data_IF_609757363937
#
_entry.id   IF_609757363937
#
_cell.length_a   1.000
_cell.length_b   1.000
_cell.length_c   1.000
_cell.angle_alpha   90.00
_cell.angle_beta   90.00
_cell.angle_gamma   90.00
#
_symmetry.space_group_name_H-M   'P 1'
#
loop_
_entity.id
_entity.type
_entity.pdbx_description
1 polymer ?
#
# COMPACT_ATOMS: atom_id res chain seq x y z
N UNK A 1 52.70 -61.77 -9.10
CA UNK A 1 53.15 -60.35 -9.20
C UNK A 1 52.26 -59.32 -10.54
N UNK A 2 51.27 -59.27 -9.86
CA UNK A 2 50.68 -57.44 -10.14
C UNK A 2 49.63 -57.30 -10.02
N UNK A 3 49.97 -55.83 -9.54
CA UNK A 3 48.75 -54.97 -8.26
C UNK A 3 47.25 -54.66 -8.35
N UNK A 4 46.69 -54.46 -7.11
CA UNK A 4 45.44 -53.24 -7.08
C UNK A 4 45.78 -52.38 -7.24
N UNK A 5 44.57 -51.85 -8.29
CA UNK A 5 44.00 -50.30 -7.77
C UNK A 5 42.88 -49.89 -8.17
N UNK A 6 42.23 -49.37 -7.06
CA UNK A 6 40.72 -48.74 -7.24
C UNK A 6 40.54 -47.62 -7.50
N UNK A 7 39.85 -47.05 -8.67
CA UNK A 7 39.64 -45.77 -8.43
C UNK A 7 38.35 -45.72 -7.92
N UNK A 8 38.03 -44.48 -6.51
CA UNK A 8 37.32 -43.69 -5.73
C UNK A 8 36.64 -42.69 -7.05
N UNK A 9 35.23 -43.10 -6.84
CA UNK A 9 34.34 -42.46 -7.49
C UNK A 9 33.74 -41.25 -6.82
N UNK A 10 34.07 -39.60 -6.83
CA UNK A 10 33.75 -38.91 -6.41
C UNK A 10 31.82 -38.42 -6.16
N UNK A 11 31.35 -38.76 -4.70
CA UNK A 11 30.26 -37.74 -4.63
C UNK A 11 29.96 -36.63 -4.61
N UNK A 12 28.99 -36.13 -5.61
CA UNK A 12 28.41 -34.84 -5.90
C UNK A 12 27.52 -34.18 -4.45
N UNK A 13 28.27 -34.02 -3.73
CA UNK A 13 26.93 -33.08 -2.21
C UNK A 13 26.36 -32.16 -2.84
N UNK A 14 25.05 -32.11 -3.57
CA UNK A 14 24.29 -30.85 -3.97
C UNK A 14 23.92 -29.90 -3.12
N UNK A 15 24.67 -29.39 -2.89
CA UNK A 15 24.28 -28.09 -1.54
C UNK A 15 22.91 -26.74 -2.22
N UNK A 16 21.99 -27.52 -1.53
CA UNK A 16 20.74 -26.47 -1.89
C UNK A 16 20.94 -25.22 -1.00
N UNK A 17 21.10 -24.15 -2.33
CA UNK A 17 20.49 -23.24 -1.89
C UNK A 17 19.33 -22.47 -1.24
N UNK A 18 19.59 -22.73 0.06
CA UNK A 18 17.89 -22.13 0.75
C UNK A 18 18.35 -20.77 1.16
N UNK A 19 18.53 -19.42 0.70
CA UNK A 19 18.63 -18.31 0.83
C UNK A 19 17.79 -17.64 0.05
N UNK A 20 17.24 -16.73 0.46
CA UNK A 20 16.87 -15.43 -0.12
C UNK A 20 15.58 -15.04 -0.46
N UNK A 21 14.65 -15.17 0.58
CA UNK A 21 13.42 -14.83 1.16
C UNK A 21 12.93 -13.68 2.13
N UNK A 22 14.24 -13.74 2.73
CA UNK A 22 14.00 -12.36 3.77
C UNK A 22 15.00 -11.22 3.49
N UNK A 23 15.17 -10.92 2.06
CA UNK A 23 16.20 -9.52 1.56
C UNK A 23 14.47 -8.98 1.07
N UNK A 24 13.67 -9.75 -0.12
CA UNK A 24 12.11 -9.19 -0.68
C UNK A 24 11.18 -8.45 0.42
N UNK A 25 11.30 -8.97 1.79
CA UNK A 25 10.39 -8.43 2.39
C UNK A 25 10.31 -7.07 3.34
N UNK A 26 11.90 -6.63 3.41
CA UNK A 26 12.37 -4.87 3.77
C UNK A 26 12.22 -4.33 2.75
N UNK A 27 12.30 -4.37 1.12
CA UNK A 27 12.08 -3.64 0.20
C UNK A 27 10.38 -3.15 -0.18
N UNK A 28 9.46 -4.48 0.38
CA UNK A 28 8.30 -4.27 -0.18
C UNK A 28 7.78 -2.79 0.96
N UNK A 29 8.28 -3.44 2.61
CA UNK A 29 7.34 -2.49 2.94
C UNK A 29 7.65 -1.25 2.74
N UNK A 30 9.12 -0.96 2.48
CA UNK A 30 9.50 0.76 1.48
C UNK A 30 8.64 0.67 0.76
N UNK A 31 8.73 0.05 -0.15
CA UNK A 31 7.44 0.41 -1.48
C UNK A 31 6.35 0.72 -1.25
N UNK A 32 5.34 -0.07 -0.04
CA UNK A 32 4.75 0.48 0.21
C UNK A 32 4.39 2.12 1.05
N UNK A 33 5.66 2.09 2.09
CA UNK A 33 5.80 3.67 2.97
C UNK A 33 5.61 4.56 1.76
N UNK A 34 7.13 4.25 0.80
CA UNK A 34 6.93 5.11 -0.64
C UNK A 34 5.78 5.64 -1.55
N UNK A 35 4.74 4.92 -1.55
CA UNK A 35 3.51 4.99 -2.21
C UNK A 35 2.51 5.99 -1.23
N UNK A 36 2.50 5.71 0.06
CA UNK A 36 1.82 6.39 0.90
C UNK A 36 2.53 7.95 1.00
N UNK A 37 3.63 8.16 0.85
CA UNK A 37 4.13 9.08 1.27
C UNK A 37 3.65 10.22 -0.54
N UNK A 38 3.98 9.65 -1.60
CA UNK A 38 3.79 9.90 -2.51
C UNK A 38 2.39 10.25 -2.38
N UNK A 39 1.47 9.59 -2.15
CA UNK A 39 -0.40 10.02 -2.41
C UNK A 39 -0.34 11.44 -1.59
N UNK A 40 0.46 11.37 0.05
CA UNK A 40 0.07 12.41 0.70
C UNK A 40 0.68 13.69 0.04
N UNK A 41 1.91 13.78 -0.95
CA UNK A 41 2.06 14.81 -1.93
C UNK A 41 1.31 15.15 -3.34
N UNK A 42 0.79 14.15 -3.74
CA UNK A 42 0.29 14.28 -5.08
C UNK A 42 -0.55 15.50 -5.07
N UNK A 43 -0.64 16.40 -5.80
CA UNK A 43 -0.67 17.41 -6.51
C UNK A 43 -2.46 17.22 -6.27
N UNK A 44 -3.38 16.61 -6.84
CA UNK A 44 -4.63 16.55 -6.56
C UNK A 44 -5.25 15.04 -6.59
N UNK A 45 -6.53 14.87 -5.78
CA UNK A 45 -7.08 13.22 -5.83
C UNK A 45 -7.94 12.86 -5.79
N UNK A 46 -9.29 12.25 -6.16
CA UNK A 46 -10.36 11.78 -5.52
C UNK A 46 -10.35 10.62 -5.04
N UNK A 47 -10.80 10.07 -4.09
CA UNK A 47 -10.91 9.41 -3.51
C UNK A 47 -12.55 8.76 -3.05
N UNK A 48 -13.02 7.61 -3.76
CA UNK A 48 -14.36 7.13 -2.96
C UNK A 48 -14.06 5.78 -1.69
N UNK A 49 -14.72 6.22 -1.14
CA UNK A 49 -14.41 4.95 0.27
C UNK A 49 -16.00 4.44 0.65
N UNK A 50 -15.51 3.27 0.60
CA UNK A 50 -16.87 2.53 1.39
C UNK A 50 -16.40 1.69 2.76
N UNK A 51 -17.18 1.60 3.64
CA UNK A 51 -16.87 1.35 5.05
C UNK A 51 -18.19 -0.13 5.39
N UNK A 52 -18.19 -0.90 6.17
CA UNK A 52 -19.08 -1.86 6.46
C UNK A 52 -19.94 -0.58 7.55
N UNK A 53 -21.39 -0.93 6.98
CA UNK A 53 -22.67 -0.32 7.89
C UNK A 53 -22.23 1.53 8.13
N UNK A 54 -21.75 2.01 7.05
CA UNK A 54 -21.24 3.58 7.04
C UNK A 54 -21.74 3.90 5.42
N UNK A 55 -22.48 4.86 5.07
CA UNK A 55 -22.92 5.04 3.75
C UNK A 55 -21.75 5.92 3.09
N UNK A 56 -20.99 5.44 1.48
CA UNK A 56 -20.22 5.51 0.68
C UNK A 56 -19.74 6.97 1.13
N UNK A 57 -18.47 7.33 1.19
CA UNK A 57 -18.23 8.50 1.22
C UNK A 57 -17.19 8.79 -0.09
N UNK A 58 -17.22 10.43 -0.22
CA UNK A 58 -15.79 10.58 -0.95
C UNK A 58 -14.92 11.69 -0.20
N UNK A 59 -14.24 11.78 -1.30
CA UNK A 59 -12.70 13.17 -0.26
C UNK A 59 -12.22 13.17 -1.84
N UNK A 60 -12.04 14.65 -2.12
CA UNK A 60 -10.98 15.35 -3.01
C UNK A 60 -10.41 16.21 -2.02
N UNK A 61 -8.70 15.72 -2.29
CA UNK A 61 -7.59 16.50 -2.14
C UNK A 61 -7.06 17.34 -3.24
N UNK A 62 -6.41 18.31 -2.62
CA UNK A 62 -6.29 19.59 -4.16
C UNK A 62 -5.10 20.32 -3.47
N UNK A 63 -3.96 20.15 -3.77
CA UNK A 63 -2.84 21.06 -2.58
C UNK A 63 -3.68 20.59 -1.04
N UNK A 64 -3.44 21.55 -0.21
CA UNK A 64 -3.58 21.27 0.72
C UNK A 64 -5.00 21.51 1.27
N UNK A 65 -5.65 21.49 0.12
CA UNK A 65 -7.28 21.52 0.47
C UNK A 65 -8.32 20.45 0.42
N UNK A 66 -8.69 19.98 1.56
CA UNK A 66 -9.30 18.63 1.77
C UNK A 66 -10.80 18.59 1.45
N UNK A 67 -11.64 18.44 0.88
CA UNK A 67 -12.91 18.48 0.49
C UNK A 67 -13.76 16.67 0.95
N UNK A 68 -14.83 16.77 1.70
CA UNK A 68 -15.37 15.53 1.80
C UNK A 68 -16.86 15.94 1.79
N UNK A 69 -17.48 14.73 0.94
CA UNK A 69 -19.27 14.76 0.92
C UNK A 69 -19.72 13.54 1.86
N UNK A 70 -19.60 13.18 3.31
CA UNK A 70 -19.99 12.78 4.07
C UNK A 70 -21.87 12.24 3.71
N UNK A 71 -22.13 12.98 2.88
CA UNK A 71 -23.47 13.18 2.86
C UNK A 71 -24.21 13.41 1.42
N UNK A 72 -24.91 14.67 1.36
CA UNK A 72 -25.60 15.06 0.26
C UNK A 72 -24.93 16.08 -0.48
N UNK A 73 -24.00 16.90 0.38
CA UNK A 73 -23.66 17.73 -0.16
C UNK A 73 -21.71 17.89 0.46
N UNK A 74 -21.17 18.45 -0.73
CA UNK A 74 -19.47 18.92 -0.11
C UNK A 74 -19.32 19.73 0.81
N UNK A 75 -18.28 19.60 1.70
CA UNK A 75 -17.64 20.45 2.60
C UNK A 75 -16.13 20.45 2.68
N UNK A 76 -15.71 21.62 2.67
CA UNK A 76 -14.53 21.98 2.85
C UNK A 76 -13.57 21.62 3.94
N UNK A 77 -12.94 21.05 4.16
CA UNK A 77 -12.37 20.74 5.89
C UNK A 77 -11.44 21.73 6.51
N UNK A 78 -11.78 22.38 7.50
CA UNK A 78 -10.75 23.52 7.95
C UNK A 78 -9.35 22.64 8.49
N UNK A 79 -8.49 22.57 7.50
CA UNK A 79 -7.38 22.11 7.71
C UNK A 79 -6.09 22.70 7.11
N UNK A 80 -4.73 22.61 7.94
CA UNK A 80 -3.93 23.59 8.01
C UNK A 80 -2.73 23.19 6.79
N UNK A 81 -2.05 23.85 6.01
CA UNK A 81 -1.11 23.42 5.09
C UNK A 81 -0.08 22.33 5.68
N UNK A 82 -0.10 21.47 4.93
CA UNK A 82 0.84 19.93 5.24
C UNK A 82 -0.02 18.97 6.26
N UNK A 83 -1.33 19.07 6.53
CA UNK A 83 -2.19 18.12 7.26
C UNK A 83 -2.06 16.82 6.55
N UNK A 84 -1.70 16.40 4.97
CA UNK A 84 -1.93 15.55 4.40
C UNK A 84 -0.80 14.65 4.49
N UNK A 85 0.10 15.40 4.68
CA UNK A 85 1.71 14.81 4.88
C UNK A 85 1.94 14.27 6.20
N UNK A 86 1.13 15.44 7.32
CA UNK A 86 1.11 14.99 9.14
C UNK A 86 0.58 14.01 9.05
N UNK A 87 -0.73 13.81 8.39
CA UNK A 87 -1.77 12.54 9.08
C UNK A 87 -1.18 11.02 7.93
N UNK A 88 -0.18 11.18 7.00
CA UNK A 88 0.70 9.98 6.20
C UNK A 88 1.60 9.53 7.33
N UNK A 89 2.35 10.29 8.10
CA UNK A 89 3.27 9.88 9.65
C UNK A 89 2.43 9.83 10.50
N UNK A 90 1.49 10.23 10.79
CA UNK A 90 0.82 9.81 12.14
C UNK A 90 0.17 8.32 12.03
N UNK A 91 -0.35 8.10 10.76
CA UNK A 91 -1.09 6.57 10.40
C UNK A 91 0.46 5.50 10.10
N UNK A 92 1.68 6.47 9.39
CA UNK A 92 2.52 5.26 8.96
C UNK A 92 3.88 6.13 8.88
N UNK A 93 4.45 6.01 10.40
CA UNK A 93 5.71 6.90 10.41
C UNK A 93 6.69 6.35 9.87
N UNK A 94 7.08 5.32 9.69
CA UNK A 94 8.14 4.69 9.06
C UNK A 94 7.69 3.48 7.95
N UNK A 95 8.63 2.98 7.17
CA UNK A 95 8.36 1.61 6.56
C UNK A 95 8.54 0.79 6.98
N UNK A 96 9.55 0.94 8.57
CA UNK A 96 9.93 -0.57 9.10
C UNK A 96 8.14 -0.52 10.60
N UNK A 97 7.62 0.60 10.83
CA UNK A 97 6.54 0.67 11.56
C UNK A 97 5.32 -0.36 10.53
N UNK A 98 5.32 -0.88 9.60
CA UNK A 98 4.68 -1.95 8.62
C UNK A 98 5.15 -3.67 9.05
N UNK A 99 3.98 -4.41 8.99
CA UNK A 99 4.54 -6.00 9.13
C UNK A 99 4.18 -6.99 8.29
N UNK A 100 4.63 -8.04 7.96
CA UNK A 100 4.09 -8.74 6.92
C UNK A 100 3.95 -8.02 5.25
N UNK A 101 5.22 -7.28 4.80
CA UNK A 101 5.09 -6.42 3.43
C UNK A 101 5.32 -7.88 3.00
N UNK A 102 4.62 -7.96 1.82
CA UNK A 102 4.77 -8.57 0.69
C UNK A 102 3.70 -8.39 -0.92
N UNK A 103 4.52 -8.67 -1.73
CA UNK A 103 3.90 -8.34 -3.20
C UNK A 103 2.92 -9.87 -3.21
N UNK A 104 1.85 -9.31 -3.27
CA UNK A 104 0.89 -10.80 -3.76
C UNK A 104 0.43 -10.80 -4.66
N UNK A 105 1.02 -9.97 -5.95
CA UNK A 105 0.09 -9.95 -7.06
C UNK A 105 0.62 -8.69 -7.96
N UNK A 106 -0.25 -8.71 -9.04
CA UNK A 106 -0.45 -8.17 -10.07
C UNK A 106 -1.77 -7.86 -10.94
N UNK A 107 -2.53 -6.72 -11.02
CA UNK A 107 -3.55 -6.56 -11.70
C UNK A 107 -3.86 -5.20 -12.51
N UNK A 108 -4.80 -5.44 -12.98
CA UNK A 108 -5.21 -3.68 -13.94
C UNK A 108 -6.39 -3.25 -13.21
N UNK A 109 -6.09 -2.02 -12.89
CA UNK A 109 -7.06 -0.97 -11.99
C UNK A 109 -7.49 -0.13 -12.98
N UNK A 110 -8.92 0.05 -13.56
CA UNK A 110 -9.35 0.76 -14.23
C UNK A 110 -8.14 1.10 -15.18
N UNK A 111 -7.77 0.18 -15.76
CA UNK A 111 -6.92 0.67 -16.89
C UNK A 111 -5.46 0.43 -16.81
N UNK A 112 -5.02 1.10 -15.72
CA UNK A 112 -3.90 0.82 -14.89
C UNK A 112 -3.06 -0.02 -14.85
N UNK A 113 -2.25 -0.84 -14.87
CA UNK A 113 -1.10 -1.84 -14.46
C UNK A 113 -1.11 -1.16 -12.79
N UNK A 114 -1.35 -2.52 -12.23
CA UNK A 114 -0.72 -2.32 -10.70
C UNK A 114 0.05 -3.31 -9.85
N UNK A 115 0.51 -3.32 -9.21
CA UNK A 115 0.92 -4.47 -8.10
C UNK A 115 0.43 -4.15 -6.78
N UNK A 116 0.20 -5.70 -6.44
CA UNK A 116 -0.76 -5.79 -5.23
C UNK A 116 0.25 -6.07 -4.55
N UNK A 117 0.22 -5.20 -3.15
CA UNK A 117 0.84 -5.84 -1.76
C UNK A 117 -0.04 -5.73 -0.82
N UNK A 118 0.16 -6.87 0.11
CA UNK A 118 -0.71 -6.84 1.35
C UNK A 118 0.78 -6.14 2.62
N UNK A 119 -0.02 -5.59 3.72
CA UNK A 119 0.91 -5.33 4.84
C UNK A 119 -0.13 -5.07 5.94
N UNK A 120 0.54 -5.36 7.80
CA UNK A 120 0.12 -5.19 8.69
C UNK A 120 -0.28 -3.70 9.25
N UNK A 121 -0.74 -2.68 9.10
CA UNK A 121 -0.44 -1.35 9.51
C UNK A 121 0.02 -1.18 10.98
N UNK A 122 0.65 0.11 11.22
CA UNK A 122 1.13 0.18 12.53
C UNK A 122 -0.34 0.08 13.59
N UNK A 123 -0.04 -0.16 14.85
CA UNK A 123 -1.66 -0.13 15.23
C UNK A 123 -1.90 1.62 15.86
N UNK A 124 -3.61 1.86 15.85
CA UNK A 124 -3.65 3.18 15.88
C UNK A 124 -3.85 3.80 16.98
N UNK A 125 -3.75 4.27 18.18
CA UNK A 125 -4.12 5.07 19.29
C UNK A 125 -6.04 5.12 19.20
N UNK A 126 -6.58 4.19 20.14
CA UNK A 126 -8.52 4.49 20.17
C UNK A 126 -8.82 3.17 19.04
N UNK A 127 -8.31 2.93 18.29
CA UNK A 127 -8.54 1.44 17.80
C UNK A 127 -7.97 0.61 17.90
N UNK A 128 -8.82 -0.70 17.60
CA UNK A 128 -8.59 -2.27 17.57
C UNK A 128 -7.59 -2.19 17.27
N UNK A 129 -6.83 -3.91 17.36
CA UNK A 129 -5.47 -4.23 16.07
C UNK A 129 -5.97 -4.30 14.88
N UNK A 130 -5.47 -3.62 13.81
CA UNK A 130 -5.09 -3.57 12.39
C UNK A 130 -5.26 -4.90 11.84
N UNK A 131 -6.07 -5.65 11.25
CA UNK A 131 -6.00 -6.69 10.43
C UNK A 131 -5.04 -6.46 8.91
N UNK A 132 -4.41 -7.07 8.30
CA UNK A 132 -3.93 -7.35 6.54
C UNK A 132 -4.53 -6.65 5.81
N UNK A 133 -3.73 -5.20 5.69
CA UNK A 133 -4.75 -4.44 4.47
C UNK A 133 -4.19 -5.01 2.83
N UNK A 134 -4.13 -4.66 1.92
CA UNK A 134 -4.00 -4.43 0.57
C UNK A 134 -3.90 -3.62 0.09
N UNK A 135 -2.83 -3.04 -0.82
CA UNK A 135 -2.99 -1.65 -1.65
C UNK A 135 -2.22 -2.13 -3.08
N UNK A 136 -3.35 -1.30 -4.02
CA UNK A 136 -2.33 -1.89 -5.56
C UNK A 136 -1.84 -0.51 -6.00
N UNK A 137 -0.60 -0.36 -6.04
CA UNK A 137 0.27 0.29 -6.58
C UNK A 137 0.61 0.64 -8.13
N UNK A 138 0.43 1.53 -8.70
CA UNK A 138 0.01 1.57 -9.74
C UNK A 138 1.71 1.80 -10.81
N UNK A 139 1.65 0.39 -11.40
CA UNK A 139 3.14 0.34 -11.81
C UNK A 139 3.76 1.77 -12.46
N UNK A 140 3.46 2.47 -13.44
CA UNK A 140 4.00 3.72 -13.91
C UNK A 140 3.98 4.84 -13.16
N UNK A 141 3.00 4.69 -11.83
CA UNK A 141 2.87 6.46 -11.21
C UNK A 141 3.57 6.27 -9.98
N UNK A 142 3.24 4.89 -9.70
CA UNK A 142 4.14 4.81 -8.04
C UNK A 142 2.79 5.17 -6.76
N UNK A 143 1.71 5.50 -7.61
CA UNK A 143 0.47 5.80 -6.59
C UNK A 143 -0.48 4.32 -6.20
N UNK A 144 -0.70 4.63 -5.11
CA UNK A 144 -2.25 3.79 -4.86
C UNK A 144 -3.26 3.97 -5.84
N UNK A 145 -3.48 3.07 -6.38
CA UNK A 145 -5.03 3.31 -7.06
C UNK A 145 -6.65 2.26 -6.68
N UNK A 146 -5.94 1.62 -5.22
CA UNK A 146 -7.02 1.23 -4.65
C UNK A 146 -6.32 0.63 -3.07
N UNK A 147 -7.22 0.09 -2.06
CA UNK A 147 -7.07 0.05 -0.74
C UNK A 147 -8.21 -0.60 -0.40
N UNK A 148 -7.75 -1.66 0.45
CA UNK A 148 -8.39 -2.89 0.78
C UNK A 148 -8.24 -3.80 2.47
N UNK A 149 -9.22 -3.50 3.61
CA UNK A 149 -9.45 -4.38 4.55
C UNK A 149 -10.41 -5.12 4.47
N UNK A 150 -9.50 -6.68 4.38
CA UNK A 150 -10.75 -7.78 4.81
C UNK A 150 -11.55 -7.82 6.20
N UNK A 151 -11.26 -6.85 6.96
CA UNK A 151 -10.87 -7.03 8.86
C UNK A 151 -12.03 -5.74 8.75
N UNK A 152 -11.49 -4.90 8.64
CA UNK A 152 -12.31 -3.34 8.30
C UNK A 152 -13.61 -3.58 7.43
N UNK A 153 -13.58 -3.96 6.17
CA UNK A 153 -14.73 -4.56 5.30
C UNK A 153 -14.69 -3.04 4.41
N UNK A 154 -13.48 -2.55 4.17
CA UNK A 154 -13.13 -1.57 3.16
C UNK A 154 -12.43 -1.49 2.19
N UNK A 155 -13.01 -0.55 1.10
CA UNK A 155 -12.99 -0.18 -0.30
C UNK A 155 -12.59 0.74 -0.28
N UNK A 156 -11.34 1.29 -0.76
CA UNK A 156 -10.83 3.02 -1.28
C UNK A 156 -10.46 2.64 -2.84
N UNK A 157 -10.70 3.81 -3.47
CA UNK A 157 -10.40 3.56 -4.66
C UNK A 157 -10.01 4.80 -5.11
N UNK A 158 -8.64 5.49 -5.59
CA UNK A 158 -8.57 6.65 -5.91
C UNK A 158 -8.16 6.90 -7.36
N UNK A 159 -8.37 8.28 -7.87
CA UNK A 159 -8.50 8.89 -8.92
C UNK A 159 -7.64 10.25 -8.84
N UNK A 160 -6.62 10.73 -10.30
CA UNK A 160 -6.09 11.28 -10.17
C UNK A 160 -6.27 12.17 -11.58
N UNK A 161 -7.09 11.95 -12.43
CA UNK A 161 -7.80 12.66 -13.35
C UNK A 161 -8.71 13.58 -13.41
N UNK A 162 -8.85 14.74 -14.01
CA UNK A 162 -9.87 15.61 -13.69
C UNK A 162 -10.50 15.82 -12.50
N UNK A 163 -9.18 16.00 -11.56
CA UNK A 163 -9.87 16.22 -10.21
C UNK A 163 -9.75 18.01 -9.99
N UNK A 164 -11.08 18.42 -10.24
CA UNK A 164 -11.04 19.62 -9.78
C UNK A 164 -12.47 19.88 -8.37
N UNK A 165 -12.24 21.27 -7.82
CA UNK A 165 -12.59 21.75 -6.51
C UNK A 165 -14.16 21.69 -6.70
N UNK A 166 -15.10 20.45 -5.67
CA UNK A 166 -16.56 21.08 -6.00
C UNK A 166 -17.33 21.97 -6.02
N UNK A 167 -18.04 22.09 -7.06
CA UNK A 167 -18.67 23.44 -7.02
C UNK A 167 -19.69 23.62 -5.96
N UNK A 168 -19.77 24.90 -5.27
CA UNK A 168 -20.82 24.83 -4.01
C UNK A 168 -22.33 24.97 -4.63
#
# INVERSE_FOLDING_TARGET
>A
MRALVTPFAPAVVAVALLAQVQGVQANDCQTIYEAYEALSKAPAYRQTMAFAGVPPMELIAIGDAIYMKPGPSWQKLPVDPGTRASMQKQTMPSAAALKDCSRVGTETVRGQPATIYQYTPPPMEGAGPLGPQRVWIGTTSGLPLRMTSQQETTDVNLFYENVVAPIP
#
